data_IF_278976501127
#
_entry.id   IF_278976501127
#
_cell.length_a   1.000
_cell.length_b   1.000
_cell.length_c   1.000
_cell.angle_alpha   90.00
_cell.angle_beta   90.00
_cell.angle_gamma   90.00
#
_symmetry.space_group_name_H-M   'P 1'
#
loop_
_entity.id
_entity.type
_entity.pdbx_description
1 polymer ?
#
# COMPACT_ATOMS: atom_id res chain seq x y z
N UNK A 1 30.28 43.17 -12.07
CA UNK A 1 31.23 43.49 -11.36
C UNK A 1 30.30 44.31 -9.98
N UNK A 2 30.83 44.44 -8.77
CA UNK A 2 29.91 45.08 -7.91
C UNK A 2 28.50 44.43 -7.65
N UNK A 3 28.77 43.33 -6.58
CA UNK A 3 27.50 43.41 -5.51
C UNK A 3 27.40 41.95 -5.44
N UNK A 4 29.13 42.20 -4.54
CA UNK A 4 29.37 40.64 -3.97
C UNK A 4 30.31 41.06 -2.42
N UNK A 5 29.77 41.81 -1.60
CA UNK A 5 30.21 42.11 -0.23
C UNK A 5 29.15 43.04 0.79
N UNK A 6 28.05 42.26 1.01
CA UNK A 6 27.40 42.84 2.43
C UNK A 6 26.48 41.83 2.74
N UNK A 7 26.88 40.43 3.28
CA UNK A 7 26.15 39.77 4.29
C UNK A 7 27.41 38.80 5.35
N UNK A 8 28.80 39.22 5.87
CA UNK A 8 29.42 38.36 6.50
C UNK A 8 29.49 39.20 7.76
N UNK A 9 28.70 40.14 8.15
CA UNK A 9 28.97 40.68 9.27
C UNK A 9 27.79 40.36 10.75
N UNK A 10 26.85 40.09 10.55
CA UNK A 10 26.05 39.62 11.71
C UNK A 10 25.86 38.76 12.28
N UNK A 11 27.03 37.76 12.42
CA UNK A 11 26.74 36.16 12.53
C UNK A 11 27.82 36.41 14.19
N UNK A 12 28.45 37.08 14.77
CA UNK A 12 29.28 37.44 15.75
C UNK A 12 29.25 37.98 16.99
N UNK A 13 27.86 38.58 16.99
CA UNK A 13 27.13 39.18 18.11
C UNK A 13 26.08 38.83 18.97
N UNK A 14 26.01 37.63 19.37
CA UNK A 14 25.06 36.63 20.21
C UNK A 14 25.35 35.34 21.08
N UNK A 15 26.61 35.55 21.85
CA UNK A 15 27.14 34.89 22.41
C UNK A 15 27.95 35.39 23.78
N UNK A 16 27.15 36.10 24.36
CA UNK A 16 27.59 36.66 25.58
C UNK A 16 26.34 36.96 26.16
N UNK A 17 26.25 36.41 27.47
CA UNK A 17 25.38 36.56 28.91
C UNK A 17 23.93 35.41 29.21
N UNK A 18 24.95 34.39 30.16
CA UNK A 18 24.72 33.83 30.88
C UNK A 18 25.18 33.54 31.78
N UNK A 19 25.06 33.74 32.73
CA UNK A 19 26.71 33.75 34.46
C UNK A 19 25.95 32.51 34.74
N UNK A 20 27.03 31.39 34.97
CA UNK A 20 26.92 30.90 35.81
C UNK A 20 27.62 31.01 37.22
N UNK A 21 27.30 30.89 38.47
CA UNK A 21 27.87 31.22 39.46
C UNK A 21 28.57 30.64 40.16
N UNK A 22 29.42 30.60 40.76
CA UNK A 22 30.76 29.58 41.75
C UNK A 22 29.95 29.11 42.48
N UNK A 23 29.90 27.46 42.37
CA UNK A 23 30.21 26.42 43.00
C UNK A 23 31.25 25.14 42.76
N UNK A 24 32.24 25.35 42.52
CA UNK A 24 32.77 24.08 42.44
C UNK A 24 33.78 23.82 43.36
N UNK A 25 33.94 23.39 44.78
CA UNK A 25 34.62 23.38 45.71
C UNK A 25 34.72 21.99 46.65
N UNK A 26 33.90 21.19 46.93
CA UNK A 26 33.20 19.84 47.37
C UNK A 26 33.36 18.60 46.48
N UNK A 27 33.74 18.88 45.41
CA UNK A 27 33.24 17.13 45.16
C UNK A 27 34.67 16.53 44.88
N UNK A 28 35.65 16.76 45.04
CA UNK A 28 37.09 16.17 44.56
C UNK A 28 37.70 14.88 45.88
N UNK A 29 36.90 14.72 46.99
CA UNK A 29 37.75 13.89 47.81
C UNK A 29 37.23 12.68 48.22
N UNK A 30 35.42 12.54 47.60
CA UNK A 30 34.81 11.28 47.23
C UNK A 30 35.02 10.25 46.38
N UNK A 31 35.91 10.88 45.09
CA UNK A 31 36.11 10.14 43.86
C UNK A 31 37.42 8.94 43.90
N UNK A 32 38.21 9.63 44.99
CA UNK A 32 39.64 9.32 45.13
C UNK A 32 39.47 7.92 45.75
N UNK A 33 39.06 7.95 47.11
CA UNK A 33 38.87 6.95 47.82
C UNK A 33 37.93 5.59 47.37
N UNK A 34 37.32 5.31 46.04
CA UNK A 34 36.38 4.50 45.48
C UNK A 34 37.07 3.31 44.56
N UNK A 35 38.38 4.35 44.02
CA UNK A 35 39.23 3.62 42.83
C UNK A 35 40.13 2.77 43.86
N UNK A 36 40.26 2.87 44.48
CA UNK A 36 41.58 2.38 45.33
C UNK A 36 41.26 0.98 46.23
N UNK A 37 39.64 0.91 46.52
CA UNK A 37 38.76 -0.19 46.87
C UNK A 37 38.60 -1.27 45.99
N UNK A 38 38.30 -0.53 44.89
CA UNK A 38 38.14 -1.86 43.82
C UNK A 38 39.45 -2.27 43.06
N UNK A 39 40.75 -1.94 43.45
CA UNK A 39 41.62 -2.47 42.94
C UNK A 39 42.44 -3.63 44.15
N UNK A 40 41.90 -3.70 44.95
CA UNK A 40 42.30 -4.47 46.44
C UNK A 40 41.40 -6.08 46.28
N UNK A 41 40.11 -5.85 45.20
CA UNK A 41 39.10 -6.99 45.10
C UNK A 41 38.94 -8.09 44.04
N UNK A 42 40.41 -7.71 43.00
CA UNK A 42 40.87 -8.51 41.92
C UNK A 42 41.92 -9.66 42.43
N UNK A 43 41.89 -9.95 43.51
CA UNK A 43 42.83 -11.64 44.08
C UNK A 43 42.16 -12.31 44.70
N UNK A 44 41.32 -13.26 44.61
CA UNK A 44 40.55 -14.05 44.98
C UNK A 44 39.41 -14.69 45.21
N UNK A 45 39.02 -15.28 45.18
CA UNK A 45 37.15 -16.35 45.15
C UNK A 45 35.99 -14.57 45.23
N UNK A 46 35.61 -15.19 43.90
CA UNK A 46 35.06 -14.34 42.93
C UNK A 46 33.59 -14.45 43.14
N UNK A 47 33.12 -15.68 43.74
CA UNK A 47 31.78 -16.51 43.59
C UNK A 47 31.23 -15.54 44.99
N UNK A 48 31.53 -15.90 45.83
CA UNK A 48 31.18 -15.41 47.09
C UNK A 48 30.82 -13.99 47.97
N UNK A 49 31.76 -13.31 46.88
CA UNK A 49 31.60 -11.79 46.93
C UNK A 49 30.23 -11.50 46.16
N UNK A 50 30.24 -11.54 45.17
CA UNK A 50 28.95 -10.94 44.30
C UNK A 50 28.30 -11.21 44.74
N UNK A 51 27.74 -12.81 45.45
CA UNK A 51 26.26 -13.30 45.65
C UNK A 51 26.32 -12.21 46.68
N UNK A 52 26.91 -11.80 47.77
CA UNK A 52 27.20 -11.03 49.03
C UNK A 52 26.59 -9.73 48.53
N UNK A 53 27.32 -8.81 47.62
CA UNK A 53 26.71 -7.95 46.87
C UNK A 53 25.20 -7.81 46.03
N UNK A 54 25.05 -9.17 45.70
CA UNK A 54 23.82 -9.05 45.27
C UNK A 54 22.54 -9.03 46.32
N UNK A 55 22.91 -10.25 47.18
CA UNK A 55 22.00 -10.39 48.30
C UNK A 55 22.00 -9.24 49.57
N UNK A 56 23.18 -8.10 49.55
CA UNK A 56 22.77 -7.20 49.78
C UNK A 56 22.10 -5.41 49.61
N UNK A 57 21.70 -5.61 48.09
CA UNK A 57 21.18 -4.93 47.10
C UNK A 57 19.27 -5.78 47.06
N UNK A 58 19.48 -6.87 47.81
CA UNK A 58 18.22 -7.25 47.38
C UNK A 58 17.55 -6.95 48.72
N UNK A 59 17.90 -7.13 49.64
CA UNK A 59 17.95 -6.82 51.37
C UNK A 59 17.98 -5.03 50.99
N UNK A 60 18.19 -4.29 50.78
CA UNK A 60 18.07 -3.01 50.65
C UNK A 60 16.97 -2.78 49.67
N UNK A 61 16.68 -3.33 48.99
CA UNK A 61 14.90 -3.04 48.07
C UNK A 61 14.01 -3.37 49.22
N UNK A 62 13.94 -4.29 50.03
CA UNK A 62 13.19 -4.62 50.58
C UNK A 62 13.29 -3.93 52.21
N UNK A 63 13.82 -2.86 52.29
CA UNK A 63 14.03 -2.84 54.01
C UNK A 63 13.93 -0.99 53.54
N UNK A 64 13.14 -0.41 52.63
CA UNK A 64 12.31 0.49 52.30
C UNK A 64 10.88 0.85 53.11
N UNK A 65 10.70 1.03 54.21
CA UNK A 65 9.43 0.98 54.62
C UNK A 65 8.46 1.21 54.03
N UNK A 66 7.76 0.94 53.40
CA UNK A 66 6.11 1.82 52.97
C UNK A 66 6.13 2.48 53.63
N UNK A 67 5.70 3.56 53.51
CA UNK A 67 4.98 4.26 54.44
C UNK A 67 3.45 4.51 53.94
N UNK A 68 2.69 4.08 54.94
CA UNK A 68 1.32 4.02 54.65
C UNK A 68 0.26 4.74 54.40
N UNK A 69 1.09 6.40 54.86
CA UNK A 69 0.19 7.21 54.86
C UNK A 69 0.83 8.29 53.31
N UNK A 70 1.50 7.73 52.74
CA UNK A 70 1.57 8.45 51.57
C UNK A 70 0.54 7.87 50.19
N UNK A 71 -0.37 7.13 50.56
CA UNK A 71 -1.23 7.04 49.38
C UNK A 71 -2.20 8.51 49.29
N UNK A 72 -1.18 8.92 49.00
CA UNK A 72 -1.79 9.94 48.14
C UNK A 72 -2.62 9.66 46.87
N UNK A 73 -3.80 9.57 47.04
CA UNK A 73 -4.99 9.34 46.05
C UNK A 73 -4.35 10.27 44.75
N UNK A 74 -3.52 9.67 43.82
CA UNK A 74 -3.64 9.86 42.50
C UNK A 74 -5.00 10.32 42.16
N UNK A 75 -6.01 11.04 42.61
CA UNK A 75 -6.84 11.24 42.05
C UNK A 75 -6.32 11.91 40.42
N UNK A 76 -6.80 10.93 39.63
CA UNK A 76 -7.01 11.14 38.42
C UNK A 76 -7.31 12.52 37.53
N UNK A 77 -6.65 13.43 37.86
CA UNK A 77 -6.67 14.97 37.49
C UNK A 77 -8.05 14.61 36.61
N UNK A 78 -8.97 14.94 37.41
CA UNK A 78 -10.82 15.73 36.80
C UNK A 78 -9.88 16.84 35.73
N UNK A 79 -9.17 16.22 34.35
CA UNK A 79 -9.35 17.04 33.89
C UNK A 79 -10.48 18.08 34.40
N UNK A 80 -11.10 19.03 34.68
CA UNK A 80 -12.21 19.61 35.26
C UNK A 80 -12.42 20.24 34.06
N UNK A 81 -13.79 19.39 33.94
CA UNK A 81 -14.57 19.87 32.83
C UNK A 81 -14.84 21.34 32.84
N UNK A 82 -14.07 22.18 31.86
CA UNK A 82 -14.27 23.63 32.02
C UNK A 82 -15.70 24.02 31.79
N UNK A 83 -17.00 24.06 31.95
CA UNK A 83 -18.03 24.26 31.53
C UNK A 83 -18.99 25.06 31.05
N UNK A 84 -17.31 26.05 30.65
CA UNK A 84 -17.27 27.02 29.96
C UNK A 84 -16.36 27.02 28.52
N UNK A 85 -16.55 25.91 27.94
CA UNK A 85 -15.89 25.61 26.70
C UNK A 85 -16.84 26.75 26.06
N UNK A 86 -16.11 28.34 25.64
CA UNK A 86 -17.27 29.41 24.84
C UNK A 86 -17.54 29.24 23.79
N UNK A 87 -18.74 29.49 23.61
CA UNK A 87 -19.92 29.31 22.90
C UNK A 87 -19.52 29.12 21.44
N UNK A 88 -18.14 29.78 20.97
CA UNK A 88 -17.60 29.48 19.77
C UNK A 88 -16.86 28.63 19.15
N UNK A 89 -16.02 28.41 20.52
CA UNK A 89 -15.30 26.80 20.62
C UNK A 89 -16.41 25.72 19.86
N UNK A 90 -17.71 25.44 20.79
CA UNK A 90 -18.70 24.29 20.39
C UNK A 90 -19.46 24.20 19.58
N UNK A 91 -19.68 25.65 18.74
CA UNK A 91 -20.19 25.55 17.63
C UNK A 91 -19.18 25.00 16.74
N UNK A 92 -18.00 25.76 16.75
CA UNK A 92 -17.19 25.45 15.68
C UNK A 92 -16.76 23.42 15.89
N UNK A 93 -16.72 23.40 16.61
CA UNK A 93 -16.56 21.47 16.97
C UNK A 93 -17.97 21.09 16.20
N UNK A 94 -18.66 21.47 16.57
CA UNK A 94 -19.94 20.92 15.76
C UNK A 94 -20.11 20.93 14.42
N UNK A 95 -19.46 22.59 13.87
CA UNK A 95 -20.02 22.75 12.44
C UNK A 95 -18.82 22.13 11.95
N UNK A 96 -17.39 22.01 12.60
CA UNK A 96 -16.86 20.90 11.82
C UNK A 96 -16.81 19.18 11.60
N UNK A 97 -17.60 18.90 12.97
CA UNK A 97 -18.48 17.61 12.86
C UNK A 97 -19.32 17.14 11.89
N UNK A 98 -20.60 18.48 11.89
CA UNK A 98 -21.13 18.49 11.12
C UNK A 98 -20.79 18.33 9.34
N UNK A 99 -19.63 19.35 8.85
CA UNK A 99 -19.31 19.29 7.96
C UNK A 99 -18.40 17.75 7.78
N UNK A 100 -17.79 17.21 8.43
CA UNK A 100 -17.05 15.48 8.19
C UNK A 100 -18.25 14.68 7.61
N UNK A 101 -19.42 15.11 8.49
CA UNK A 101 -20.37 13.96 8.24
C UNK A 101 -21.28 14.08 7.03
N UNK A 102 -21.35 15.52 6.28
CA UNK A 102 -21.87 15.86 5.17
C UNK A 102 -20.87 15.61 3.94
N UNK A 103 -19.79 15.73 4.40
CA UNK A 103 -18.92 14.74 3.44
C UNK A 103 -19.01 13.53 3.19
N UNK A 104 -18.97 12.58 4.00
CA UNK A 104 -19.46 11.68 4.14
C UNK A 104 -20.74 10.67 3.53
N UNK A 105 -21.59 11.57 3.93
CA UNK A 105 -23.08 11.10 3.09
C UNK A 105 -22.98 12.03 1.38
N UNK A 106 -22.32 12.76 1.54
CA UNK A 106 -22.36 13.06 -0.08
C UNK A 106 -21.65 11.78 -0.91
N UNK A 107 -20.15 11.28 -0.55
CA UNK A 107 -19.91 10.42 -1.10
C UNK A 107 -20.06 9.15 -0.96
N UNK A 108 -20.71 8.68 0.46
CA UNK A 108 -21.75 7.73 0.53
C UNK A 108 -23.13 8.11 -1.02
N UNK A 109 -23.54 8.76 -0.94
CA UNK A 109 -24.73 9.53 -2.15
C UNK A 109 -23.80 9.17 -3.35
N UNK A 110 -23.08 9.55 -4.01
CA UNK A 110 -22.38 9.21 -5.04
C UNK A 110 -21.93 7.66 -5.41
N UNK A 111 -21.52 6.95 -4.83
CA UNK A 111 -21.04 5.39 -4.41
C UNK A 111 -22.90 4.79 -5.05
N UNK A 112 -23.31 5.15 -4.04
CA UNK A 112 -24.72 4.78 -4.15
C UNK A 112 -25.31 5.18 -5.72
N UNK A 113 -25.40 6.26 -5.95
CA UNK A 113 -26.22 6.81 -7.43
C UNK A 113 -25.00 5.46 -8.35
N UNK A 114 -24.03 5.81 -8.17
CA UNK A 114 -22.92 5.15 -9.60
C UNK A 114 -23.29 3.19 -9.50
N UNK A 115 -23.72 2.93 -8.42
CA UNK A 115 -24.27 1.34 -8.25
C UNK A 115 -25.65 1.08 -8.69
N UNK A 116 -26.13 2.07 -8.60
CA UNK A 116 -27.74 1.72 -8.79
C UNK A 116 -28.08 2.04 -10.32
N UNK A 117 -26.94 3.18 -11.07
CA UNK A 117 -27.06 3.52 -12.57
C UNK A 117 -26.45 2.27 -12.91
N UNK A 118 -25.50 1.96 -12.38
CA UNK A 118 -24.49 0.54 -13.12
C UNK A 118 -25.66 -0.97 -12.71
N UNK A 119 -26.06 -1.02 -12.16
CA UNK A 119 -26.99 -2.25 -11.67
C UNK A 119 -28.36 -1.95 -12.97
N UNK A 120 -29.16 -1.19 -12.69
CA UNK A 120 -30.08 -0.49 -13.65
C UNK A 120 -30.41 -0.57 -15.07
N UNK A 121 -28.88 -0.20 -15.45
CA UNK A 121 -28.69 -0.62 -17.01
C UNK A 121 -27.79 -1.71 -17.41
N UNK A 122 -27.28 -2.17 -16.48
CA UNK A 122 -26.69 -3.37 -16.83
C UNK A 122 -26.91 -4.56 -16.68
N UNK A 123 -27.73 -4.70 -15.44
CA UNK A 123 -28.14 -5.79 -15.73
C UNK A 123 -29.34 -6.52 -16.90
N UNK A 124 -29.82 -5.78 -17.73
CA UNK A 124 -30.84 -6.11 -18.60
C UNK A 124 -30.15 -6.62 -19.78
N UNK A 125 -29.02 -6.47 -19.53
CA UNK A 125 -28.16 -7.49 -21.05
C UNK A 125 -27.28 -8.56 -20.60
N UNK A 126 -27.50 -8.45 -19.23
CA UNK A 126 -26.59 -9.95 -18.76
C UNK A 126 -27.57 -11.17 -18.96
N UNK A 127 -26.83 -11.93 -19.66
CA UNK A 127 -27.64 -13.47 -19.82
C UNK A 127 -26.20 -14.38 -19.98
N UNK A 128 -26.34 -15.71 -20.05
CA UNK A 128 -25.53 -16.52 -20.37
C UNK A 128 -25.13 -16.39 -21.29
N UNK A 129 -25.84 -16.15 -22.99
CA UNK A 129 -25.27 -15.82 -23.97
C UNK A 129 -24.44 -15.10 -24.03
N UNK A 130 -24.64 -13.77 -23.16
CA UNK A 130 -23.45 -12.12 -23.07
C UNK A 130 -22.24 -12.83 -22.62
N UNK A 131 -22.42 -13.76 -22.24
CA UNK A 131 -20.97 -14.39 -21.25
C UNK A 131 -20.12 -15.28 -21.47
N UNK A 132 -21.20 -15.78 -22.97
CA UNK A 132 -20.23 -16.99 -23.26
C UNK A 132 -19.53 -16.80 -25.09
N UNK A 133 -20.32 -15.86 -25.43
CA UNK A 133 -20.14 -15.62 -26.96
C UNK A 133 -18.89 -14.15 -26.93
N UNK A 134 -18.13 -14.01 -27.92
CA UNK A 134 -17.17 -13.14 -28.66
C UNK A 134 -17.90 -12.29 -29.19
N UNK A 135 -17.11 -10.63 -30.07
CA UNK A 135 -17.74 -9.78 -31.37
C UNK A 135 -17.14 -10.49 -32.20
N UNK A 136 -16.93 -11.64 -32.30
CA UNK A 136 -16.60 -11.79 -33.53
C UNK A 136 -18.05 -12.23 -35.12
N UNK A 137 -17.46 -11.46 -36.19
CA UNK A 137 -18.29 -10.70 -36.47
C UNK A 137 -20.05 -10.22 -36.48
N UNK A 138 -19.64 -9.43 -35.51
CA UNK A 138 -20.97 -8.53 -34.94
C UNK A 138 -20.23 -7.11 -35.14
N UNK A 139 -21.53 -6.72 -36.05
CA UNK A 139 -21.06 -4.94 -36.84
C UNK A 139 -22.43 -4.67 -36.23
N UNK A 140 -22.29 -2.98 -36.28
CA UNK A 140 -22.95 -1.94 -36.07
C UNK A 140 -24.26 -2.09 -35.14
N UNK A 141 -25.16 -1.86 -34.90
CA UNK A 141 -26.53 -2.29 -34.43
C UNK A 141 -27.12 -3.91 -34.20
N UNK A 142 -26.48 -4.60 -34.26
CA UNK A 142 -26.83 -5.67 -34.56
C UNK A 142 -26.84 -6.32 -32.99
N UNK A 143 -27.82 -7.02 -32.46
CA UNK A 143 -28.16 -8.05 -31.28
C UNK A 143 -28.19 -9.10 -31.03
N UNK A 144 -26.20 -9.22 -31.42
CA UNK A 144 -25.56 -10.48 -31.50
C UNK A 144 -23.81 -10.16 -30.42
N UNK A 145 -23.43 -11.21 -30.36
CA UNK A 145 -22.30 -11.17 -29.34
C UNK A 145 -21.86 -10.88 -27.96
N UNK A 146 -21.28 -10.65 -27.08
CA UNK A 146 -21.13 -11.11 -25.78
C UNK A 146 -19.32 -10.46 -25.30
N UNK A 147 -18.79 -10.47 -24.00
CA UNK A 147 -17.52 -10.38 -23.56
C UNK A 147 -16.42 -10.99 -23.42
N UNK A 148 -16.96 -12.65 -23.32
CA UNK A 148 -16.33 -13.79 -23.04
C UNK A 148 -14.90 -13.39 -23.89
N UNK A 149 -14.73 -12.75 -24.78
CA UNK A 149 -12.90 -12.51 -25.19
C UNK A 149 -12.23 -12.01 -24.16
N UNK A 150 -13.32 -10.50 -24.29
CA UNK A 150 -12.62 -9.55 -22.85
C UNK A 150 -12.34 -10.25 -21.56
N UNK A 151 -13.62 -11.06 -21.38
CA UNK A 151 -13.02 -11.09 -19.53
C UNK A 151 -11.62 -12.61 -20.11
N UNK A 152 -11.93 -13.38 -20.84
CA UNK A 152 -10.53 -13.95 -20.47
C UNK A 152 -9.02 -13.52 -20.99
N UNK A 153 -8.97 -12.42 -21.86
CA UNK A 153 -8.23 -11.39 -22.37
C UNK A 153 -7.50 -10.65 -20.75
N UNK A 154 -8.87 -10.27 -19.97
CA UNK A 154 -8.52 -9.46 -18.92
C UNK A 154 -7.69 -10.34 -17.76
N UNK A 155 -8.57 -11.77 -18.02
CA UNK A 155 -8.09 -12.82 -16.46
C UNK A 155 -6.19 -13.23 -17.27
N UNK A 156 -6.08 -13.69 -18.68
CA UNK A 156 -4.78 -13.47 -18.77
C UNK A 156 -3.44 -12.46 -18.63
N UNK A 157 -4.01 -11.29 -19.01
CA UNK A 157 -3.20 -10.32 -19.13
C UNK A 157 -2.81 -9.74 -17.87
N UNK A 158 -4.11 -9.88 -16.97
CA UNK A 158 -3.81 -9.30 -15.20
C UNK A 158 -2.94 -10.32 -14.60
N UNK A 159 -3.08 -12.15 -15.06
CA UNK A 159 -2.33 -12.88 -14.25
C UNK A 159 -0.73 -12.87 -15.17
N UNK A 160 -0.44 -12.74 -15.62
CA UNK A 160 0.76 -12.78 -16.23
C UNK A 160 1.77 -11.41 -15.25
N UNK A 161 1.19 -10.29 -15.61
CA UNK A 161 1.21 -8.92 -14.91
C UNK A 161 1.55 -9.30 -13.10
N UNK A 162 0.59 -10.25 -12.94
CA UNK A 162 0.23 -10.35 -11.53
C UNK A 162 1.80 -11.38 -10.94
N UNK A 163 2.24 -12.30 -11.92
CA UNK A 163 3.43 -13.47 -12.28
C UNK A 163 4.42 -12.44 -12.01
N UNK A 164 4.35 -11.22 -12.73
CA UNK A 164 5.96 -10.33 -12.94
C UNK A 164 5.99 -9.50 -11.37
N UNK A 165 4.80 -9.10 -11.39
CA UNK A 165 4.85 -8.00 -10.76
C UNK A 165 5.05 -8.32 -9.01
N UNK A 166 4.23 -9.34 -8.54
CA UNK A 166 4.37 -10.15 -6.95
C UNK A 166 5.51 -9.99 -7.04
N UNK A 167 6.13 -11.15 -7.51
CA UNK A 167 7.50 -11.60 -6.92
C UNK A 167 8.27 -10.70 -6.76
N UNK A 168 8.47 -9.83 -7.72
CA UNK A 168 9.52 -8.44 -7.59
C UNK A 168 9.24 -7.62 -6.39
N UNK A 169 7.96 -7.31 -6.50
CA UNK A 169 7.67 -6.04 -5.70
C UNK A 169 8.02 -6.72 -3.99
N UNK A 170 7.58 -8.15 -3.86
CA UNK A 170 7.54 -8.81 -2.51
C UNK A 170 9.14 -8.88 -2.04
N UNK A 171 9.75 -8.74 -3.22
CA UNK A 171 11.30 -9.59 -3.13
C UNK A 171 11.60 -8.01 -2.50
N UNK A 172 11.45 -6.81 -3.22
CA UNK A 172 11.77 -5.57 -3.14
C UNK A 172 11.33 -4.56 -1.75
N UNK A 173 9.99 -5.28 -0.97
CA UNK A 173 9.71 -5.01 -0.11
C UNK A 173 10.44 -5.42 1.25
N UNK A 174 10.89 -6.88 1.02
CA UNK A 174 11.17 -7.45 2.00
C UNK A 174 12.94 -6.76 2.35
N UNK A 175 13.51 -6.53 1.25
CA UNK A 175 14.48 -5.94 1.20
C UNK A 175 14.93 -4.59 1.79
N UNK A 176 13.54 -3.52 1.33
CA UNK A 176 13.66 -2.60 1.58
C UNK A 176 13.23 -2.20 3.33
N UNK A 177 12.83 -3.55 3.77
CA UNK A 177 12.08 -3.42 5.78
C UNK A 177 12.89 -4.29 6.46
N UNK A 178 13.90 -5.03 6.18
CA UNK A 178 14.33 -6.23 6.60
C UNK A 178 16.18 -5.93 6.30
N UNK A 179 16.46 -5.73 5.06
CA UNK A 179 17.81 -5.77 4.89
C UNK A 179 18.20 -4.50 4.36
N UNK A 180 17.77 -3.31 3.78
CA UNK A 180 18.39 -2.21 3.52
C UNK A 180 18.69 -0.89 4.78
N UNK A 181 18.75 -1.15 5.56
CA UNK A 181 18.99 -0.13 6.88
C UNK A 181 18.74 1.42 6.12
N UNK A 182 20.07 2.00 6.73
CA UNK A 182 20.29 3.18 6.52
C UNK A 182 20.79 3.67 4.80
N UNK A 183 21.14 2.68 4.10
CA UNK A 183 21.72 2.90 3.15
C UNK A 183 21.46 3.80 1.83
N UNK A 184 22.19 4.51 0.86
CA UNK A 184 21.75 5.27 0.18
C UNK A 184 20.97 4.62 -0.73
N UNK A 185 21.77 3.44 -1.30
CA UNK A 185 20.87 2.39 -2.14
C UNK A 185 19.62 2.00 -1.69
N UNK A 186 19.14 1.51 -0.54
CA UNK A 186 17.95 2.19 0.23
C UNK A 186 16.88 3.35 -0.05
N UNK A 187 17.48 4.72 -0.30
CA UNK A 187 17.16 5.67 -0.39
C UNK A 187 16.22 5.97 -2.10
N UNK A 188 17.84 5.12 -2.82
CA UNK A 188 17.44 5.22 -4.33
C UNK A 188 16.26 4.53 -5.05
N UNK A 189 16.45 3.36 -3.79
CA UNK A 189 15.09 2.07 -4.51
C UNK A 189 13.62 2.86 -4.04
N UNK A 190 13.43 3.64 -3.08
CA UNK A 190 12.66 3.78 -2.94
C UNK A 190 11.99 5.67 -3.04
N UNK A 191 12.86 6.45 -3.91
CA UNK A 191 12.58 7.26 -4.67
C UNK A 191 12.26 6.85 -5.67
N UNK A 192 12.58 6.07 -6.42
CA UNK A 192 12.16 5.21 -7.73
C UNK A 192 11.14 5.19 -7.34
N UNK A 193 10.69 3.87 -6.55
CA UNK A 193 9.71 3.41 -5.72
C UNK A 193 7.99 4.67 -5.93
N UNK A 194 8.58 5.27 -5.56
CA UNK A 194 7.48 6.68 -5.32
C UNK A 194 7.29 7.84 -6.74
N UNK A 195 8.42 7.44 -7.33
CA UNK A 195 8.25 8.25 -8.91
C UNK A 195 7.87 7.68 -9.26
N UNK A 196 7.68 6.11 -9.66
CA UNK A 196 6.43 5.24 -10.44
C UNK A 196 5.41 5.12 -10.16
N UNK A 197 5.11 5.61 -9.10
CA UNK A 197 3.55 5.64 -8.47
C UNK A 197 3.18 6.83 -8.58
N UNK A 198 3.77 7.67 -9.02
CA UNK A 198 3.44 9.12 -10.45
C UNK A 198 3.32 9.33 -11.30
N UNK A 199 3.69 8.10 -12.04
CA UNK A 199 3.37 7.75 -13.33
C UNK A 199 2.12 7.70 -13.86
N UNK A 200 1.80 8.37 -15.02
CA UNK A 200 0.46 8.37 -15.50
C UNK A 200 0.47 6.85 -16.38
N UNK A 201 -0.99 6.51 -16.44
CA UNK A 201 -0.87 5.35 -16.78
C UNK A 201 -0.57 4.89 -18.15
N UNK A 202 -1.00 6.13 -18.80
CA UNK A 202 -1.22 5.80 -20.57
C UNK A 202 0.60 6.22 -20.68
N UNK A 203 1.19 7.05 -19.92
CA UNK A 203 3.08 6.47 -20.06
C UNK A 203 3.86 5.27 -19.73
N UNK A 204 2.88 4.75 -18.69
CA UNK A 204 3.15 3.03 -19.03
C UNK A 204 3.63 2.49 -20.03
N UNK A 205 2.16 2.58 -20.39
CA UNK A 205 1.84 1.65 -21.98
C UNK A 205 2.47 2.11 -22.95
N UNK A 206 2.96 3.80 -22.86
CA UNK A 206 3.76 4.11 -23.75
C UNK A 206 5.27 3.68 -24.26
N UNK A 207 5.62 3.55 -22.53
CA UNK A 207 6.97 2.93 -22.48
C UNK A 207 7.01 1.52 -22.77
N UNK A 208 6.13 0.62 -22.47
CA UNK A 208 6.06 -0.93 -22.61
C UNK A 208 6.08 -0.46 -24.61
N UNK A 209 5.26 0.17 -25.49
CA UNK A 209 4.82 0.23 -26.79
C UNK A 209 6.36 0.81 -27.10
N UNK A 210 7.15 1.30 -26.69
CA UNK A 210 8.32 1.66 -26.98
C UNK A 210 9.31 0.67 -26.97
N UNK A 211 9.43 0.08 -25.48
CA UNK A 211 9.86 -0.96 -25.58
C UNK A 211 9.96 -2.46 -26.53
N UNK A 212 8.59 -2.96 -27.10
CA UNK A 212 8.83 -4.03 -27.95
C UNK A 212 8.68 -3.24 -29.17
N UNK A 213 9.09 -1.78 -29.85
CA UNK A 213 8.83 -1.89 -30.58
C UNK A 213 10.69 -2.13 -30.83
N UNK A 214 11.58 -1.76 -30.19
CA UNK A 214 12.73 -1.95 -30.12
C UNK A 214 13.44 -3.01 -30.10
N UNK A 215 12.57 -4.18 -29.48
CA UNK A 215 13.23 -5.28 -29.47
C UNK A 215 12.41 -6.08 -30.37
N UNK A 216 10.87 -6.08 -30.73
CA UNK A 216 10.47 -6.74 -31.49
C UNK A 216 10.46 -6.47 -32.51
N UNK A 217 9.78 -5.31 -33.13
CA UNK A 217 9.62 -4.49 -34.21
C UNK A 217 8.36 -3.37 -34.01
N UNK A 218 8.22 -2.43 -35.38
CA UNK A 218 6.89 -1.74 -35.07
C UNK A 218 5.65 -2.55 -35.57
N UNK A 219 4.83 -1.82 -35.05
CA UNK A 219 3.33 -2.08 -34.90
C UNK A 219 3.04 -3.26 -33.98
N UNK A 220 3.83 -4.62 -33.52
CA UNK A 220 3.64 -5.40 -32.71
C UNK A 220 2.76 -5.24 -31.36
N UNK A 221 1.66 -5.52 -31.21
CA UNK A 221 0.74 -5.61 -29.86
C UNK A 221 0.32 -7.13 -29.53
N UNK A 222 0.51 -7.39 -28.09
CA UNK A 222 0.47 -8.68 -27.32
C UNK A 222 -0.25 -8.08 -26.46
N UNK A 223 -0.39 -9.46 -25.76
CA UNK A 223 -0.66 -9.67 -23.97
C UNK A 223 -0.29 -9.16 -22.99
N UNK A 224 1.24 -9.84 -23.45
CA UNK A 224 2.25 -9.55 -22.79
C UNK A 224 2.75 -8.16 -22.68
N UNK A 225 2.50 -7.71 -24.05
CA UNK A 225 3.01 -5.80 -23.92
C UNK A 225 2.12 -5.22 -22.94
N UNK A 226 0.96 -6.03 -22.97
CA UNK A 226 -0.01 -4.98 -21.93
C UNK A 226 0.18 -5.82 -20.36
N UNK A 227 0.56 -7.35 -20.19
CA UNK A 227 0.88 -7.91 -19.02
C UNK A 227 2.45 -6.72 -18.50
N UNK A 228 3.46 -6.14 -19.12
CA UNK A 228 4.21 -5.33 -19.01
C UNK A 228 4.40 -4.16 -18.61
N UNK A 229 3.25 -3.79 -19.80
CA UNK A 229 2.59 -2.37 -18.86
C UNK A 229 2.07 -2.08 -17.67
N UNK A 230 1.48 -3.14 -17.49
CA UNK A 230 0.47 -3.51 -15.91
C UNK A 230 1.59 -3.27 -15.28
N UNK A 231 2.53 -4.34 -15.45
CA UNK A 231 3.63 -4.34 -14.14
C UNK A 231 4.15 -3.35 -13.97
N UNK A 232 4.65 -2.38 -14.85
CA UNK A 232 5.47 -1.04 -14.39
C UNK A 232 4.52 -0.16 -13.44
N UNK A 233 3.27 -0.47 -13.74
CA UNK A 233 2.19 0.11 -12.18
C UNK A 233 2.14 -1.01 -11.21
N UNK A 234 2.28 -1.93 -11.43
CA UNK A 234 1.49 -2.68 -10.37
C UNK A 234 3.20 -3.22 -9.22
N UNK A 235 4.04 -3.12 -9.78
CA UNK A 235 5.60 -3.05 -8.96
C UNK A 235 5.28 -2.51 -7.50
N UNK A 236 5.16 -0.99 -8.11
CA UNK A 236 5.39 0.12 -6.90
C UNK A 236 4.20 -0.27 -6.07
N UNK A 237 2.93 -0.51 -6.21
CA UNK A 237 2.17 -0.68 -5.41
C UNK A 237 2.18 -2.11 -4.34
N UNK A 238 2.74 -3.01 -5.30
CA UNK A 238 3.12 -4.26 -4.22
C UNK A 238 4.04 -3.73 -3.15
N UNK A 239 5.13 -3.08 -3.84
CA UNK A 239 5.89 -3.03 -3.26
C UNK A 239 5.60 -2.05 -1.55
N UNK A 240 4.80 -1.02 -1.96
CA UNK A 240 4.61 -0.10 -0.94
C UNK A 240 3.99 -0.99 0.11
N UNK A 241 2.41 -1.16 -0.05
CA UNK A 241 1.21 -1.94 0.43
C UNK A 241 2.38 -3.57 1.15
N UNK A 242 3.02 -3.76 0.64
CA UNK A 242 3.71 -5.42 1.53
C UNK A 242 4.64 -4.53 2.23
N UNK A 243 5.81 -3.41 2.12
CA UNK A 243 6.42 -2.87 3.10
C UNK A 243 6.15 -2.64 4.30
N UNK A 244 4.39 -2.07 4.34
CA UNK A 244 3.69 -1.12 5.22
C UNK A 244 3.47 -2.38 6.00
N UNK A 245 3.00 -3.86 5.77
CA UNK A 245 2.66 -5.15 5.93
C UNK A 245 3.43 -5.86 7.02
N UNK A 246 4.49 -5.42 6.74
CA UNK A 246 6.21 -6.00 6.72
C UNK A 246 6.52 -5.27 8.13
N UNK A 247 6.46 -3.91 7.97
CA UNK A 247 6.58 -2.96 9.00
C UNK A 247 5.42 -2.95 10.54
N UNK A 248 4.66 -3.65 10.68
CA UNK A 248 3.26 -4.08 11.62
C UNK A 248 4.18 -5.02 12.16
N UNK A 249 4.69 -5.50 12.02
CA UNK A 249 5.64 -7.38 12.70
C UNK A 249 6.38 -6.64 13.71
N UNK A 250 5.99 -6.84 15.38
CA UNK A 250 6.67 -6.45 16.11
C UNK A 250 8.17 -6.63 16.23
N UNK A 251 9.16 -5.78 16.88
CA UNK A 251 10.31 -5.67 16.52
C UNK A 251 10.99 -6.92 17.71
N UNK A 252 10.28 -7.08 18.62
CA UNK A 252 10.40 -8.00 19.63
C UNK A 252 10.48 -9.92 19.25
N UNK A 253 9.68 -9.89 18.39
CA UNK A 253 9.55 -11.03 17.53
C UNK A 253 11.00 -11.47 16.79
N UNK A 254 11.61 -10.43 16.22
CA UNK A 254 12.79 -10.49 15.62
C UNK A 254 14.05 -10.21 16.86
N UNK A 255 13.61 -9.70 17.47
CA UNK A 255 14.92 -9.92 18.47
C UNK A 255 14.89 -11.21 19.23
N UNK A 256 13.86 -11.79 19.49
CA UNK A 256 13.40 -13.14 20.23
C UNK A 256 14.30 -13.91 19.30
N UNK A 257 13.85 -13.90 18.02
CA UNK A 257 14.68 -14.58 17.21
C UNK A 257 16.29 -15.27 16.83
N UNK A 258 16.83 -13.26 16.79
CA UNK A 258 18.22 -13.39 17.12
C UNK A 258 19.03 -13.52 18.79
N UNK A 259 18.21 -13.80 19.33
CA UNK A 259 18.99 -14.22 20.58
C UNK A 259 18.79 -15.40 20.57
N UNK A 260 17.71 -16.31 20.07
CA UNK A 260 18.13 -17.76 19.77
C UNK A 260 19.31 -18.09 19.15
N UNK A 261 20.04 -17.53 18.61
CA UNK A 261 20.74 -17.81 17.55
C UNK A 261 20.99 -17.58 15.86
N UNK A 262 19.15 -17.86 15.26
CA UNK A 262 18.52 -18.07 14.39
C UNK A 262 19.21 -16.76 13.43
N UNK A 263 19.55 -17.17 11.94
CA UNK A 263 20.06 -15.93 11.14
C UNK A 263 18.85 -15.38 10.71
N UNK A 264 19.21 -14.27 10.07
CA UNK A 264 18.93 -13.38 9.29
C UNK A 264 17.19 -13.86 8.64
N UNK A 265 18.03 -14.43 7.64
CA UNK A 265 16.75 -15.09 6.07
C UNK A 265 15.76 -16.03 7.21
N UNK A 266 16.29 -16.29 8.05
CA UNK A 266 15.38 -17.64 8.45
C UNK A 266 14.47 -17.02 9.67
N UNK A 267 15.04 -15.63 10.10
CA UNK A 267 14.44 -15.21 11.04
C UNK A 267 12.53 -14.38 9.75
N UNK A 268 13.32 -13.89 9.04
CA UNK A 268 12.43 -12.86 7.62
C UNK A 268 11.54 -14.20 7.34
N UNK A 269 11.75 -15.29 6.63
CA UNK A 269 10.75 -16.72 6.25
C UNK A 269 9.98 -17.05 7.26
N UNK A 270 10.20 -17.27 7.85
CA UNK A 270 9.83 -18.00 9.90
C UNK A 270 8.76 -17.41 10.53
N UNK A 271 9.38 -15.90 10.32
CA UNK A 271 8.64 -15.29 11.66
C UNK A 271 7.96 -14.08 10.64
N UNK A 272 8.84 -13.25 10.34
CA UNK A 272 8.62 -11.77 9.84
C UNK A 272 7.44 -12.39 8.66
N UNK A 273 7.80 -13.24 7.64
CA UNK A 273 6.74 -13.67 6.07
C UNK A 273 5.10 -14.21 6.75
N UNK A 274 5.62 -15.14 7.87
CA UNK A 274 4.05 -16.01 8.28
C UNK A 274 3.64 -15.25 9.49
N UNK A 275 3.76 -14.63 9.98
CA UNK A 275 3.23 -12.97 10.85
C UNK A 275 2.49 -12.30 9.84
N UNK A 276 3.03 -11.67 8.99
CA UNK A 276 2.47 -10.72 7.54
C UNK A 276 1.62 -11.38 6.71
N UNK A 277 1.30 -12.63 6.63
CA UNK A 277 0.88 -13.42 5.67
C UNK A 277 -0.12 -12.95 5.23
N UNK A 278 -1.21 -12.78 6.01
CA UNK A 278 -2.27 -12.32 6.03
C UNK A 278 -2.46 -10.73 5.65
N UNK A 279 -2.15 -9.81 5.58
CA UNK A 279 -1.64 -8.36 5.10
C UNK A 279 -0.87 -8.81 3.54
N UNK A 280 -0.20 -9.04 3.91
CA UNK A 280 0.60 -9.52 2.31
C UNK A 280 -0.48 -9.73 1.49
N UNK A 281 -1.25 -11.01 1.37
CA UNK A 281 -2.05 -11.51 0.91
C UNK A 281 -2.98 -10.69 0.18
N UNK A 282 -3.25 -9.81 1.41
CA UNK A 282 -4.57 -8.97 0.98
C UNK A 282 -3.96 -7.70 0.22
N UNK A 283 -2.54 -6.84 -0.02
CA UNK A 283 -1.33 -5.97 -0.26
C UNK A 283 -1.63 -6.58 -1.67
N UNK A 284 -1.34 -7.90 -2.27
CA UNK A 284 -1.10 -8.49 -3.34
C UNK A 284 -2.24 -8.21 -4.23
N UNK A 285 -3.79 -8.66 -3.58
CA UNK A 285 -5.09 -8.77 -3.87
C UNK A 285 -5.42 -7.13 -4.53
N UNK A 286 -5.33 -6.30 -3.22
CA UNK A 286 -5.55 -4.91 -3.59
C UNK A 286 -5.08 -4.40 -4.74
N UNK A 287 -3.40 -4.69 -4.97
CA UNK A 287 -2.72 -4.78 -6.29
C UNK A 287 -3.34 -4.58 -7.48
N UNK A 288 -3.72 -6.03 -7.64
CA UNK A 288 -4.27 -6.98 -8.60
C UNK A 288 -5.88 -6.45 -8.99
N UNK A 289 -6.54 -6.02 -7.77
CA UNK A 289 -8.10 -5.48 -7.95
C UNK A 289 -7.75 -3.86 -8.83
N UNK A 290 -6.84 -3.24 -8.29
CA UNK A 290 -6.73 -2.06 -9.01
C UNK A 290 -6.51 -2.09 -10.30
N UNK A 291 -5.46 -2.90 -10.89
CA UNK A 291 -5.11 -2.94 -12.30
C UNK A 291 -5.57 -3.59 -13.02
N UNK A 292 -6.33 -4.77 -12.71
CA UNK A 292 -7.69 -4.97 -13.33
C UNK A 292 -8.83 -4.14 -14.16
N UNK A 293 -9.15 -3.22 -13.49
CA UNK A 293 -9.59 -2.12 -14.24
C UNK A 293 -9.20 -0.71 -14.92
N UNK A 294 -7.37 -0.88 -15.29
CA UNK A 294 -6.87 -0.45 -16.28
C UNK A 294 -7.29 0.15 -17.81
N UNK A 295 -7.12 0.76 -18.18
CA UNK A 295 -7.80 1.05 -19.36
C UNK A 295 -6.57 1.59 -20.82
N UNK A 296 -6.69 3.09 -19.83
CA UNK A 296 -4.91 3.40 -21.09
C UNK A 296 -4.29 3.03 -21.44
N UNK A 297 -3.37 1.88 -20.51
CA UNK A 297 -1.86 1.34 -21.07
C UNK A 297 -2.47 0.11 -22.09
N UNK A 298 -3.62 -0.31 -21.61
CA UNK A 298 -4.35 -1.75 -22.14
C UNK A 298 -4.22 -1.33 -24.04
N UNK A 299 -4.97 0.09 -23.87
CA UNK A 299 -5.31 0.50 -25.42
C UNK A 299 -4.25 0.50 -26.58
N UNK A 300 -3.52 0.93 -25.36
CA UNK A 300 -2.12 1.20 -26.42
C UNK A 300 -1.71 -0.25 -27.01
N UNK A 301 -1.39 -1.06 -25.98
CA UNK A 301 -0.28 -2.21 -26.05
C UNK A 301 -1.02 -3.66 -25.86
N UNK A 302 -2.26 -3.91 -25.69
CA UNK A 302 -2.84 -5.21 -26.06
C UNK A 302 -3.95 -4.77 -26.72
N UNK A 303 -4.35 -3.57 -27.13
CA UNK A 303 -5.24 -3.18 -28.12
C UNK A 303 -6.51 -3.65 -28.06
N UNK A 304 -7.53 -3.90 -29.78
CA UNK A 304 -8.79 -3.82 -29.34
C UNK A 304 -8.83 -5.03 -30.19
N UNK A 305 -9.62 -6.34 -29.81
CA UNK A 305 -9.71 -7.46 -30.50
C UNK A 305 -11.27 -8.41 -30.43
N UNK A 306 -11.81 -8.31 -31.05
CA UNK A 306 -13.40 -8.47 -31.51
C UNK A 306 -13.05 -10.33 -31.26
N UNK A 307 -12.23 -11.29 -31.26
CA UNK A 307 -12.18 -12.45 -31.38
C UNK A 307 -11.47 -12.90 -29.85
N UNK A 308 -11.57 -14.18 -29.84
CA UNK A 308 -10.95 -14.71 -28.62
C UNK A 308 -9.53 -15.21 -29.27
N UNK A 309 -8.40 -14.86 -28.34
CA UNK A 309 -7.27 -14.80 -28.40
C UNK A 309 -7.12 -15.71 -26.63
N UNK A 310 -5.99 -16.27 -26.84
CA UNK A 310 -5.61 -17.21 -25.63
C UNK A 310 -3.91 -17.05 -25.61
N UNK A 311 -3.18 -16.65 -26.69
CA UNK A 311 -2.14 -16.81 -26.98
C UNK A 311 -1.48 -15.24 -26.40
N UNK A 312 -1.09 -15.45 -25.28
CA UNK A 312 -0.61 -13.75 -24.61
C UNK A 312 0.40 -13.24 -25.42
N UNK A 313 1.30 -14.41 -25.93
CA UNK A 313 2.78 -13.85 -26.72
C UNK A 313 2.51 -13.44 -27.84
N UNK A 314 1.50 -13.48 -29.03
CA UNK A 314 0.81 -13.07 -29.89
C UNK A 314 0.18 -12.52 -30.03
N UNK A 315 -0.58 -11.70 -31.09
CA UNK A 315 -1.62 -10.94 -31.76
C UNK A 315 -2.15 -9.95 -30.10
N UNK A 316 -3.19 -9.07 -30.95
CA UNK A 316 -4.08 -8.61 -30.15
C UNK A 316 -4.72 -9.11 -29.35
N UNK A 317 -4.87 -8.27 -27.60
CA UNK A 317 -5.98 -9.21 -27.14
C UNK A 317 -6.50 -8.21 -26.06
N UNK A 318 -8.05 -8.31 -25.87
CA UNK A 318 -8.95 -7.51 -25.56
C UNK A 318 -9.10 -7.67 -24.05
N UNK A 319 -9.34 -6.21 -23.54
CA UNK A 319 -9.68 -6.41 -22.18
C UNK A 319 -11.24 -6.13 -21.67
N UNK A 320 -11.74 -6.32 -20.73
CA UNK A 320 -12.93 -5.74 -20.49
C UNK A 320 -12.80 -4.22 -19.81
N UNK A 321 -11.94 -3.45 -19.61
CA UNK A 321 -11.84 -2.40 -19.50
C UNK A 321 -11.64 -1.48 -20.93
N UNK A 322 -10.85 -2.00 -21.56
CA UNK A 322 -10.51 -1.70 -23.48
C UNK A 322 -12.42 -1.88 -23.92
N UNK A 323 -12.62 -2.88 -23.31
CA UNK A 323 -14.15 -2.89 -24.21
C UNK A 323 -15.55 -2.21 -23.76
N UNK A 324 -15.40 -2.15 -22.53
CA UNK A 324 -16.06 -1.13 -22.30
C UNK A 324 -16.13 0.65 -23.21
N UNK A 325 -15.04 0.59 -23.10
CA UNK A 325 -14.06 2.04 -23.50
C UNK A 325 -14.55 2.03 -25.04
N UNK A 326 -14.34 1.11 -25.62
CA UNK A 326 -14.49 0.89 -27.15
C UNK A 326 -16.32 1.02 -27.50
N UNK A 327 -16.93 -0.31 -26.67
CA UNK A 327 -18.25 -0.32 -27.17
C UNK A 327 -19.07 1.28 -26.52
N UNK A 328 -18.45 1.88 -25.80
CA UNK A 328 -19.36 2.93 -25.06
C UNK A 328 -19.41 4.28 -26.11
N UNK A 329 -18.01 4.34 -26.56
CA UNK A 329 -17.30 5.72 -27.85
C UNK A 329 -18.23 5.00 -29.15
N UNK A 330 -18.25 3.68 -29.84
CA UNK A 330 -18.52 3.68 -30.67
C UNK A 330 -20.17 4.06 -30.99
N UNK A 331 -20.45 4.96 -31.78
CA UNK A 331 -21.69 5.30 -32.26
C UNK A 331 -22.26 4.36 -32.98
N UNK A 332 -23.41 4.13 -33.32
CA UNK A 332 -24.49 3.04 -33.97
C UNK A 332 -24.96 3.98 -35.17
N UNK A 333 -24.96 3.95 -36.07
CA UNK A 333 -26.32 4.46 -37.12
C UNK A 333 -26.91 3.47 -37.29
N UNK A 334 -28.10 3.33 -37.39
CA UNK A 334 -29.31 2.49 -38.12
C UNK A 334 -29.47 3.55 -39.53
N UNK A 335 -29.58 2.73 -40.25
CA UNK A 335 -30.20 2.69 -41.69
C UNK A 335 -32.02 3.03 -42.05
N UNK A 336 -32.58 3.80 -42.10
CA UNK A 336 -33.95 3.81 -41.91
C UNK A 336 -35.16 2.81 -41.93
N UNK A 337 -34.60 1.89 -42.68
CA UNK A 337 -34.82 0.33 -43.33
C UNK A 337 -33.95 -0.54 -42.43
N UNK A 338 -33.45 -0.36 -41.82
CA UNK A 338 -32.68 -1.70 -41.09
C UNK A 338 -33.47 -2.42 -40.06
N UNK A 339 -33.65 -3.92 -40.18
CA UNK A 339 -34.58 -4.71 -39.62
C UNK A 339 -33.45 -5.70 -38.50
N UNK A 340 -33.60 -5.48 -37.04
CA UNK A 340 -32.49 -5.83 -36.34
C UNK A 340 -31.81 -4.79 -35.34
N UNK A 341 -31.68 -3.43 -35.97
CA UNK A 341 -30.67 -2.67 -35.72
C UNK A 341 -31.33 -2.06 -34.32
N UNK A 342 -30.19 -1.96 -33.46
CA UNK A 342 -30.65 -1.08 -31.87
C UNK A 342 -29.75 -0.04 -31.97
N UNK A 343 -29.95 0.90 -31.98
CA UNK A 343 -28.70 2.27 -32.09
C UNK A 343 -28.04 2.57 -30.58
N UNK A 344 -28.92 1.69 -29.22
CA UNK A 344 -28.45 1.59 -27.94
C UNK A 344 -27.34 0.47 -27.95
N UNK A 345 -27.36 -0.40 -28.16
CA UNK A 345 -26.42 -1.98 -28.05
C UNK A 345 -25.53 -1.87 -27.75
N UNK A 346 -24.36 -0.83 -28.42
CA UNK A 346 -23.12 -0.37 -27.72
C UNK A 346 -23.08 -0.57 -26.54
N UNK A 347 -23.96 0.80 -26.34
CA UNK A 347 -23.75 1.33 -24.68
C UNK A 347 -24.45 0.28 -23.91
N UNK A 348 -25.47 -0.44 -24.01
CA UNK A 348 -26.23 -1.41 -23.27
C UNK A 348 -24.71 -2.67 -23.13
N UNK A 349 -24.08 -3.11 -23.67
CA UNK A 349 -23.12 -3.70 -23.51
C UNK A 349 -22.17 -3.21 -22.61
N UNK A 350 -21.51 -2.22 -22.99
CA UNK A 350 -20.65 -1.34 -22.06
C UNK A 350 -20.87 -0.74 -20.66
N UNK A 351 -22.27 -0.83 -20.25
CA UNK A 351 -23.33 -0.96 -19.34
C UNK A 351 -22.37 -2.29 -18.77
N UNK A 352 -23.56 -3.56 -19.25
CA UNK A 352 -23.35 -4.95 -19.08
C UNK A 352 -21.60 -5.07 -18.69
N UNK A 353 -21.19 -5.46 -19.53
CA UNK A 353 -19.50 -5.14 -19.00
C UNK A 353 -19.32 -4.67 -17.85
N UNK A 354 -19.48 -3.31 -17.49
CA UNK A 354 -19.17 -2.89 -16.20
C UNK A 354 -19.53 -3.44 -15.16
N UNK A 355 -21.17 -3.98 -15.29
CA UNK A 355 -21.20 -4.66 -14.18
C UNK A 355 -20.68 -6.21 -14.23
N UNK A 356 -20.38 -6.48 -15.00
CA UNK A 356 -19.28 -7.90 -15.21
C UNK A 356 -18.27 -7.53 -14.40
N UNK A 357 -17.43 -6.34 -14.68
CA UNK A 357 -15.84 -5.87 -14.36
C UNK A 357 -16.15 -5.43 -11.96
N UNK A 358 -17.25 -5.10 -12.23
CA UNK A 358 -17.23 -4.54 -11.00
C UNK A 358 -17.78 -5.73 -10.13
N UNK A 359 -18.30 -6.59 -10.34
CA UNK A 359 -18.56 -7.74 -10.00
C UNK A 359 -17.44 -8.89 -9.46
N UNK A 360 -16.67 -9.07 -10.62
CA UNK A 360 -15.50 -9.74 -10.55
C UNK A 360 -14.46 -8.87 -9.71
N UNK A 361 -14.01 -7.50 -9.88
CA UNK A 361 -13.44 -6.79 -8.63
C UNK A 361 -13.85 -7.28 -7.07
N UNK A 362 -15.24 -7.33 -7.28
CA UNK A 362 -16.15 -7.96 -5.63
C UNK A 362 -15.27 -9.02 -5.37
N UNK A 363 -15.85 -9.52 -6.33
CA UNK A 363 -15.57 -11.14 -5.58
C UNK A 363 -13.92 -11.82 -5.41
N UNK A 364 -13.26 -11.12 -6.04
CA UNK A 364 -11.71 -10.86 -5.78
C UNK A 364 -11.01 -10.77 -4.55
N UNK A 365 -11.86 -9.26 -4.28
CA UNK A 365 -11.65 -8.96 -3.11
C UNK A 365 -12.44 -9.35 -2.26
N UNK A 366 -13.17 -10.03 -1.87
CA UNK A 366 -14.07 -10.85 -0.97
C UNK A 366 -12.91 -12.16 -0.81
N UNK A 367 -12.76 -12.88 -1.92
CA UNK A 367 -12.09 -13.86 -2.06
C UNK A 367 -10.69 -13.82 -1.10
N UNK A 368 -10.15 -12.71 -1.25
CA UNK A 368 -8.58 -12.11 -0.64
C UNK A 368 -9.08 -11.94 0.85
N UNK A 369 -10.20 -11.43 1.27
CA UNK A 369 -10.10 -11.05 2.37
C UNK A 369 -10.66 -12.35 3.05
N UNK A 370 -11.21 -13.61 2.64
CA UNK A 370 -11.55 -14.70 3.41
C UNK A 370 -10.68 -15.84 2.73
N UNK A 371 -9.63 -15.45 2.09
CA UNK A 371 -8.09 -16.28 2.66
C UNK A 371 -7.21 -15.75 3.63
N UNK A 372 -7.37 -14.25 3.73
CA UNK A 372 -6.15 -13.68 4.63
C UNK A 372 -6.87 -14.13 6.06
N UNK A 373 -8.04 -14.06 6.24
CA UNK A 373 -9.01 -14.55 7.64
C UNK A 373 -8.46 -15.81 7.59
N UNK A 374 -8.58 -16.63 6.90
CA UNK A 374 -8.65 -18.42 7.38
C UNK A 374 -7.11 -18.18 7.78
N UNK A 375 -5.77 -17.76 6.91
CA UNK A 375 -4.35 -17.42 7.45
C UNK A 375 -3.95 -16.92 8.53
N UNK A 376 -5.29 -16.27 8.67
CA UNK A 376 -5.14 -15.40 10.42
C UNK A 376 -5.66 -16.48 11.41
N UNK A 377 -6.30 -16.98 11.18
CA UNK A 377 -7.20 -17.74 12.65
C UNK A 377 -6.18 -18.97 12.34
N UNK A 378 -5.30 -19.31 11.67
CA UNK A 378 -4.03 -20.36 12.00
C UNK A 378 -3.27 -20.26 12.80
N UNK A 379 -3.11 -19.22 13.61
CA UNK A 379 -2.33 -18.75 15.05
C UNK A 379 -2.78 -18.49 16.03
#
# INVERSE_FOLDING_TARGET
MREENQNQGDLKLKQESIGIGKDAASTGAVSRGKNEKLAALSSSDNTSALQAVILERKLKYQEKPENPESKTKVQPARLGGDKTLSFRRRFTNTAIGASMWLCGLLVLAILVSIGYELISRGIGIISPYFLSVSMKGVYGGMQAGGIYHAMVGTLLITLVAAVISVPLGLLVAIYLTEYAGNTKFAKLTTTLVDVMTGIPSIVAGLFAAALFTIVIGPAYRSGLMGAVALSVLMIPLVVRSSAEMLRLVPNDLREASYALGVPKWRTVVSIVLRTSAAGLVTSVVVAIARVVGETAPLLITAGMFDAINSNVFSGRMETLPVYIYQQYTSTVSCAAHAVNCNPTINVDRAWGAALVLVFAVLVLNLGARFVAKKLSIGK
#
